data_IF_259505397216
#
_entry.id   IF_259505397216
#
_cell.length_a   1.000
_cell.length_b   1.000
_cell.length_c   1.000
_cell.angle_alpha   90.00
_cell.angle_beta   90.00
_cell.angle_gamma   90.00
#
_symmetry.space_group_name_H-M   'P 1'
#
loop_
_entity.id
_entity.type
_entity.pdbx_description
1 polymer ?
#
# COMPACT_ATOMS: atom_id res chain seq x y z
N UNK A 1 56.54 -22.51 -24.41
CA UNK A 1 56.05 -22.01 -23.33
C UNK A 1 53.97 -21.46 -23.78
N UNK A 2 53.86 -21.05 -25.17
CA UNK A 2 52.74 -20.60 -25.72
C UNK A 2 51.78 -21.59 -25.58
N UNK A 3 52.18 -23.07 -25.49
CA UNK A 3 50.50 -23.88 -25.92
C UNK A 3 50.08 -23.61 -24.47
N UNK A 4 50.86 -23.79 -23.36
CA UNK A 4 50.25 -24.37 -21.97
C UNK A 4 49.22 -23.16 -21.33
N UNK A 5 49.92 -21.62 -21.83
CA UNK A 5 49.17 -20.18 -21.56
C UNK A 5 47.66 -20.55 -22.60
N UNK A 6 47.35 -20.68 -23.53
CA UNK A 6 46.54 -21.23 -24.77
C UNK A 6 45.79 -21.70 -24.04
N UNK A 7 45.93 -23.11 -23.13
CA UNK A 7 45.29 -24.18 -22.36
C UNK A 7 44.54 -23.72 -21.32
N UNK A 8 45.35 -22.94 -20.57
CA UNK A 8 44.93 -22.32 -19.13
C UNK A 8 43.66 -20.92 -19.53
N UNK A 9 44.22 -20.05 -20.69
CA UNK A 9 42.92 -19.76 -21.03
C UNK A 9 41.71 -19.75 -21.77
N UNK A 10 41.63 -20.93 -22.82
CA UNK A 10 40.79 -22.30 -23.01
C UNK A 10 39.78 -22.36 -21.41
N UNK A 11 40.53 -23.16 -20.65
CA UNK A 11 39.66 -24.05 -19.27
C UNK A 11 39.39 -22.64 -18.36
N UNK A 12 39.69 -21.47 -18.16
CA UNK A 12 39.56 -20.15 -17.72
C UNK A 12 38.25 -19.91 -17.97
N UNK A 13 38.26 -19.71 -19.31
CA UNK A 13 36.96 -19.22 -20.14
C UNK A 13 35.73 -20.18 -20.24
N UNK A 14 36.01 -21.43 -19.94
CA UNK A 14 35.39 -22.24 -20.29
C UNK A 14 34.41 -22.31 -18.56
N UNK A 15 35.87 -22.57 -17.55
CA UNK A 15 35.21 -23.14 -16.01
C UNK A 15 34.07 -21.32 -15.64
N UNK A 16 35.02 -19.97 -15.95
CA UNK A 16 34.42 -18.90 -15.49
C UNK A 16 33.01 -18.46 -16.27
N UNK A 17 32.76 -18.67 -17.73
CA UNK A 17 31.66 -19.18 -18.18
C UNK A 17 30.50 -19.19 -17.70
N UNK A 18 30.85 -20.60 -16.94
CA UNK A 18 29.88 -21.92 -16.77
C UNK A 18 29.61 -21.50 -14.89
N UNK A 19 30.30 -20.49 -14.57
CA UNK A 19 30.53 -20.70 -13.24
C UNK A 19 29.19 -20.00 -12.76
N UNK A 20 28.73 -19.03 -13.84
CA UNK A 20 27.65 -17.81 -13.31
C UNK A 20 26.01 -18.26 -14.10
N UNK A 21 25.92 -19.41 -14.32
CA UNK A 21 24.77 -19.73 -15.06
C UNK A 21 23.17 -19.39 -14.73
N UNK A 22 23.53 -19.32 -13.08
CA UNK A 22 22.41 -19.14 -11.94
C UNK A 22 22.29 -17.64 -12.04
N UNK A 23 23.05 -16.94 -12.37
CA UNK A 23 22.90 -15.26 -12.03
C UNK A 23 22.77 -15.13 -13.29
N UNK A 24 23.18 -15.26 -14.56
CA UNK A 24 22.80 -15.18 -15.36
C UNK A 24 21.38 -15.72 -15.87
N UNK A 25 20.66 -16.73 -14.97
CA UNK A 25 19.32 -17.15 -15.37
C UNK A 25 18.33 -16.23 -14.68
N UNK A 26 18.98 -16.14 -13.65
CA UNK A 26 18.09 -14.73 -12.48
C UNK A 26 18.07 -13.46 -13.59
N UNK A 27 19.32 -13.10 -13.65
CA UNK A 27 19.16 -11.61 -14.31
C UNK A 27 17.96 -11.75 -15.84
N UNK A 28 17.97 -13.00 -16.63
CA UNK A 28 17.16 -13.09 -17.60
C UNK A 28 15.73 -12.91 -17.06
N UNK A 29 15.34 -13.89 -15.89
CA UNK A 29 13.73 -13.43 -15.01
C UNK A 29 14.08 -12.27 -14.44
N UNK A 30 14.44 -11.59 -14.04
CA UNK A 30 14.46 -9.83 -13.73
C UNK A 30 14.02 -8.75 -14.79
N UNK A 31 14.94 -9.21 -15.86
CA UNK A 31 14.57 -8.50 -16.43
C UNK A 31 13.15 -8.90 -17.66
N UNK A 32 12.92 -10.31 -17.53
CA UNK A 32 11.43 -10.47 -18.53
C UNK A 32 10.19 -10.13 -17.23
N UNK A 33 10.59 -10.73 -15.93
CA UNK A 33 9.93 -9.54 -14.70
C UNK A 33 9.65 -8.09 -15.15
N UNK A 34 10.66 -7.02 -15.54
CA UNK A 34 10.79 -5.51 -15.20
C UNK A 34 10.21 -5.57 -16.42
N UNK A 35 9.63 -6.03 -17.88
CA UNK A 35 9.32 -5.79 -19.01
C UNK A 35 8.00 -6.13 -18.93
N UNK A 36 7.40 -7.06 -18.21
CA UNK A 36 6.24 -7.42 -18.23
C UNK A 36 5.53 -6.39 -16.94
N UNK A 37 6.09 -5.74 -16.36
CA UNK A 37 5.75 -4.40 -15.55
C UNK A 37 5.85 -3.45 -15.42
N UNK A 38 6.81 -3.12 -16.68
CA UNK A 38 6.84 -1.68 -17.06
C UNK A 38 6.17 -1.22 -18.47
N UNK A 39 5.44 -0.17 -18.22
CA UNK A 39 4.75 0.29 -18.90
C UNK A 39 5.86 1.29 -20.14
N UNK A 40 6.39 0.56 -20.92
CA UNK A 40 7.06 1.01 -21.94
C UNK A 40 6.98 2.39 -22.89
N UNK A 41 6.22 2.72 -22.91
CA UNK A 41 5.30 3.42 -23.83
C UNK A 41 4.03 3.77 -23.43
N UNK A 42 3.74 5.42 -23.56
CA UNK A 42 2.03 5.77 -23.01
C UNK A 42 1.28 6.59 -24.17
N UNK A 43 0.25 6.73 -24.51
CA UNK A 43 -0.03 7.65 -25.64
C UNK A 43 -0.47 8.96 -24.82
N UNK A 44 0.39 10.02 -25.05
CA UNK A 44 -0.24 11.10 -24.53
C UNK A 44 -1.34 11.81 -25.12
N UNK A 45 -2.27 12.63 -24.39
CA UNK A 45 -3.34 13.33 -24.68
C UNK A 45 -2.84 14.06 -25.71
N UNK A 46 -2.03 14.70 -25.79
CA UNK A 46 -1.28 15.94 -26.88
C UNK A 46 -1.09 14.82 -28.51
N UNK A 47 -1.36 13.73 -28.41
CA UNK A 47 -1.39 12.60 -29.51
C UNK A 47 -0.13 12.54 -29.79
N UNK A 48 1.29 12.78 -28.64
CA UNK A 48 2.77 12.03 -28.80
C UNK A 48 2.07 10.41 -28.14
N UNK A 49 3.74 9.91 -28.09
CA UNK A 49 3.68 8.72 -27.07
C UNK A 49 5.09 8.69 -26.32
N UNK A 50 5.19 8.94 -25.55
CA UNK A 50 5.96 8.79 -24.12
C UNK A 50 6.45 7.72 -23.70
N UNK A 51 7.76 7.38 -23.35
CA UNK A 51 8.45 6.49 -22.63
C UNK A 51 9.07 6.45 -21.05
N UNK A 52 9.01 7.91 -20.89
CA UNK A 52 9.60 8.19 -19.85
C UNK A 52 8.94 8.22 -18.96
N UNK A 53 9.19 7.94 -17.23
CA UNK A 53 8.38 7.14 -16.22
C UNK A 53 7.49 8.46 -15.89
N UNK A 54 8.37 10.17 -15.77
CA UNK A 54 7.79 11.05 -15.20
C UNK A 54 6.38 12.14 -16.11
N UNK A 55 6.54 11.59 -17.80
CA UNK A 55 5.58 11.99 -18.51
C UNK A 55 4.11 11.10 -18.25
N UNK A 56 4.79 9.32 -18.40
CA UNK A 56 3.70 8.59 -17.91
C UNK A 56 2.59 8.85 -16.49
N UNK A 57 3.44 9.50 -15.80
CA UNK A 57 3.05 9.37 -14.18
C UNK A 57 2.19 11.15 -14.13
N UNK A 58 2.40 11.89 -14.56
CA UNK A 58 2.15 13.50 -14.98
C UNK A 58 0.51 12.58 -15.60
N UNK A 59 0.73 12.30 -16.89
CA UNK A 59 -0.53 11.88 -17.99
C UNK A 59 -1.98 11.17 -16.47
N UNK A 60 -0.93 9.97 -15.67
CA UNK A 60 -2.40 9.29 -15.07
C UNK A 60 -2.48 9.82 -14.05
N UNK A 61 -1.64 11.12 -13.68
CA UNK A 61 -2.40 12.14 -12.21
C UNK A 61 -3.47 13.14 -13.19
N UNK A 62 -3.24 14.03 -14.46
CA UNK A 62 -3.87 14.28 -15.22
C UNK A 62 -5.39 14.13 -15.49
N UNK A 63 -5.41 12.47 -15.69
CA UNK A 63 -6.73 11.82 -16.12
C UNK A 63 -7.02 11.55 -14.82
N UNK A 64 -6.62 10.96 -13.33
CA UNK A 64 -7.18 11.03 -12.67
C UNK A 64 -8.09 12.28 -11.93
N UNK A 65 -6.87 13.36 -11.47
CA UNK A 65 -7.45 14.34 -11.50
C UNK A 65 -8.91 14.76 -12.25
N UNK A 66 -9.15 14.79 -13.45
CA UNK A 66 -10.15 15.22 -14.28
C UNK A 66 -11.40 13.62 -14.21
N UNK A 67 -10.88 12.57 -13.89
CA UNK A 67 -11.84 11.84 -13.47
C UNK A 67 -12.57 11.91 -12.59
N UNK A 68 -12.35 12.43 -11.61
CA UNK A 68 -12.44 12.68 -10.18
C UNK A 68 -12.84 13.76 -9.83
N UNK A 69 -13.01 14.96 -11.01
CA UNK A 69 -13.18 16.37 -10.66
C UNK A 69 -12.77 17.62 -9.87
N UNK A 70 -11.41 16.88 -9.48
CA UNK A 70 -10.33 17.29 -8.46
C UNK A 70 -9.98 18.76 -8.58
N UNK A 71 -9.81 19.12 -9.97
CA UNK A 71 -9.44 20.79 -10.02
C UNK A 71 -10.97 21.74 -10.15
N UNK A 72 -11.90 20.79 -9.97
CA UNK A 72 -13.11 21.74 -9.65
C UNK A 72 -13.31 21.88 -7.96
N UNK A 73 -12.79 20.64 -6.97
CA UNK A 73 -12.87 21.30 -5.32
C UNK A 73 -11.57 22.22 -5.28
N UNK A 74 -10.65 21.90 -6.32
CA UNK A 74 -9.10 23.00 -5.54
C UNK A 74 -10.19 24.43 -5.06
N UNK A 75 -10.96 24.42 -5.86
CA UNK A 75 -11.98 26.41 -5.68
C UNK A 75 -12.13 26.14 -4.48
N UNK A 76 -11.33 26.76 -3.23
CA UNK A 76 -11.34 26.70 -1.94
C UNK A 76 -13.31 26.93 -1.46
N UNK A 77 -13.97 27.07 -2.31
CA UNK A 77 -15.12 27.09 -2.18
C UNK A 77 -16.08 25.95 -1.88
N UNK A 78 -15.58 25.04 -2.68
CA UNK A 78 -16.39 23.39 -2.75
C UNK A 78 -16.00 22.68 -1.68
N UNK A 79 -14.44 22.61 -1.28
CA UNK A 79 -14.07 22.15 -0.25
C UNK A 79 -14.50 22.63 1.02
N UNK A 80 -14.88 23.99 1.44
CA UNK A 80 -15.08 24.58 2.70
C UNK A 80 -16.62 24.52 2.83
N UNK A 81 -17.13 24.33 1.69
CA UNK A 81 -18.85 24.09 1.78
C UNK A 81 -19.51 22.41 2.00
N UNK A 82 -18.64 21.73 1.52
CA UNK A 82 -18.04 19.91 2.00
C UNK A 82 -17.81 20.21 3.21
N UNK A 83 -17.00 20.74 3.45
CA UNK A 83 -16.82 20.80 5.52
C UNK A 83 -17.72 21.52 5.66
N UNK A 84 -18.16 22.35 5.79
CA UNK A 84 -19.74 22.82 6.51
C UNK A 84 -20.52 21.86 6.61
N UNK A 85 -21.37 21.45 5.22
CA UNK A 85 -22.06 20.86 5.45
C UNK A 85 -21.59 19.16 6.37
N UNK A 86 -20.89 18.94 6.38
CA UNK A 86 -19.80 17.30 6.90
C UNK A 86 -20.00 17.91 9.03
N UNK A 87 -19.22 19.18 8.86
CA UNK A 87 -20.29 19.52 10.19
C UNK A 87 -21.11 19.99 11.02
N UNK A 88 -22.25 20.50 9.67
CA UNK A 88 -23.75 20.56 10.05
C UNK A 88 -24.15 19.17 10.06
N UNK A 89 -23.75 18.39 9.36
CA UNK A 89 -24.43 16.40 9.44
C UNK A 89 -24.02 15.93 11.03
N UNK A 90 -22.84 16.14 11.09
CA UNK A 90 -22.38 16.10 12.40
C UNK A 90 -22.77 16.35 13.71
N UNK A 91 -22.94 17.96 13.49
CA UNK A 91 -23.94 18.33 14.61
C UNK A 91 -25.25 17.75 14.72
N UNK A 92 -25.80 17.18 13.54
CA UNK A 92 -27.40 17.30 13.49
C UNK A 92 -27.89 15.58 14.09
N UNK A 93 -26.62 14.64 13.55
CA UNK A 93 -26.05 13.60 13.94
C UNK A 93 -26.24 13.29 15.64
N UNK A 94 -27.31 13.49 16.33
CA UNK A 94 -27.15 13.20 17.73
C UNK A 94 -26.82 11.96 17.90
N UNK A 95 -24.99 11.89 18.18
CA UNK A 95 -24.80 10.30 18.21
C UNK A 95 -25.27 9.60 19.28
N UNK A 96 -25.07 8.70 19.39
CA UNK A 96 -25.72 7.53 20.69
C UNK A 96 -25.27 8.18 21.76
N UNK A 97 -25.82 8.57 22.71
CA UNK A 97 -24.83 9.52 23.86
C UNK A 97 -25.42 8.52 24.86
N UNK A 98 -24.00 8.20 25.62
CA UNK A 98 -24.23 7.53 26.63
C UNK A 98 -25.01 7.70 28.06
N UNK A 99 -26.47 7.41 28.49
CA UNK A 99 -26.91 7.80 29.29
C UNK A 99 -25.59 8.30 30.41
N UNK A 100 -26.16 9.39 31.34
CA UNK A 100 -25.14 9.58 32.32
C UNK A 100 -25.01 8.69 33.17
N UNK A 101 -26.02 8.36 33.91
CA UNK A 101 -26.33 7.13 34.63
C UNK A 101 -25.43 5.53 34.69
N UNK A 102 -25.14 5.62 33.58
CA UNK A 102 -24.09 4.59 32.61
C UNK A 102 -22.97 4.46 32.66
N UNK A 103 -22.81 6.10 32.31
CA UNK A 103 -21.20 6.76 32.94
C UNK A 103 -20.97 6.69 34.22
N UNK A 104 -22.08 6.85 35.17
CA UNK A 104 -21.64 6.88 36.81
C UNK A 104 -21.07 4.99 37.03
N UNK A 105 -22.09 4.59 36.48
CA UNK A 105 -22.13 2.82 37.04
C UNK A 105 -20.31 2.70 35.97
N UNK A 106 -20.05 2.80 35.17
CA UNK A 106 -18.52 2.68 34.55
C UNK A 106 -17.55 2.95 35.59
N UNK A 107 -17.55 4.26 36.42
CA UNK A 107 -16.85 4.89 36.70
C UNK A 107 -17.01 4.49 38.53
N UNK A 108 -17.80 3.47 38.45
CA UNK A 108 -17.76 3.03 40.07
C UNK A 108 -16.43 1.82 39.85
N UNK A 109 -16.68 1.62 41.39
CA UNK A 109 -15.03 0.49 41.09
C UNK A 109 -15.46 -0.80 41.27
N UNK A 110 -14.90 -1.71 40.77
CA UNK A 110 -15.08 -3.12 40.26
C UNK A 110 -15.41 -3.85 42.05
N UNK A 111 -16.36 -4.27 42.52
CA UNK A 111 -16.87 -4.90 44.05
C UNK A 111 -16.54 -6.09 43.96
N UNK A 112 -16.36 -6.83 45.13
CA UNK A 112 -16.04 -8.32 45.52
C UNK A 112 -17.29 -9.18 45.02
N UNK A 113 -18.33 -9.05 45.30
CA UNK A 113 -19.86 -9.28 44.94
C UNK A 113 -19.94 -9.36 43.20
N UNK A 114 -19.33 -8.82 42.55
CA UNK A 114 -19.49 -9.13 40.81
C UNK A 114 -18.09 -9.93 40.50
N UNK A 115 -17.12 -9.81 41.19
CA UNK A 115 -16.15 -10.85 40.76
C UNK A 115 -16.21 -12.20 41.30
N UNK A 116 -17.03 -12.14 42.24
CA UNK A 116 -17.55 -13.31 42.89
C UNK A 116 -18.57 -13.95 41.59
N UNK A 117 -19.52 -13.33 41.25
CA UNK A 117 -20.32 -13.86 40.21
C UNK A 117 -20.02 -13.96 39.28
N UNK A 118 -18.59 -13.32 38.63
CA UNK A 118 -18.01 -13.85 37.43
C UNK A 118 -17.06 -14.76 37.04
N UNK A 119 -16.62 -14.77 38.44
CA UNK A 119 -15.60 -16.23 38.75
C UNK A 119 -16.29 -17.46 38.78
N UNK A 120 -17.83 -17.77 39.15
CA UNK A 120 -18.86 -18.63 39.41
C UNK A 120 -19.71 -18.65 37.82
N UNK A 121 -19.61 -17.78 36.73
CA UNK A 121 -20.07 -17.93 35.60
C UNK A 121 -19.62 -17.81 35.04
N UNK A 122 -17.78 -18.10 34.90
CA UNK A 122 -16.88 -18.11 34.16
C UNK A 122 -16.55 -19.68 33.56
N UNK A 123 -16.72 -20.13 32.90
CA UNK A 123 -16.60 -21.80 32.31
C UNK A 123 -15.40 -22.25 32.49
N UNK A 124 -15.13 -22.80 33.90
CA UNK A 124 -14.24 -23.61 34.27
C UNK A 124 -13.35 -24.49 32.80
N UNK A 125 -12.15 -24.55 32.73
CA UNK A 125 -11.69 -25.72 31.81
C UNK A 125 -11.08 -25.15 30.38
N UNK A 126 -11.65 -23.94 29.93
CA UNK A 126 -11.15 -23.23 28.92
C UNK A 126 -10.19 -22.30 29.08
N UNK A 127 -8.96 -22.74 29.00
CA UNK A 127 -7.35 -22.00 29.63
C UNK A 127 -6.97 -21.70 28.00
N UNK A 128 -6.68 -20.54 27.23
CA UNK A 128 -6.17 -20.78 26.14
C UNK A 128 -5.62 -22.10 25.58
#
# INVERSE_FOLDING_TARGET
MKRHHRSLQRSKAFFYTHANKGGRFLARLLRGQTHRTQVCKLHLASGGASGFPTDIAGEFKSFYRSLYNLDAMETQSQSAAIMARTQEYLRDVIGPTIPLDAVTDLETPVTEEELAAALKAAKRGKAP
#
